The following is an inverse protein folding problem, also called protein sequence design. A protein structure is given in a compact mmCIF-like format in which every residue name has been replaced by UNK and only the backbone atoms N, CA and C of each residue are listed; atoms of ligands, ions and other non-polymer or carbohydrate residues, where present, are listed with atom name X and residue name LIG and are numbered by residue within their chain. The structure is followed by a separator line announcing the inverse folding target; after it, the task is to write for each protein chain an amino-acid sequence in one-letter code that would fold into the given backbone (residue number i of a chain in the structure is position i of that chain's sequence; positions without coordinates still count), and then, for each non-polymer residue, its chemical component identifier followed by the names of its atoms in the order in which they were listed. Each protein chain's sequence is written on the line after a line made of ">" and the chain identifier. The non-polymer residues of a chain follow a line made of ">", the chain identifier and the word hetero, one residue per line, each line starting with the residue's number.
data_IF_782139217896
#
_entry.id   IF_782139217896
#
_cell.length_a   1.000
_cell.length_b   1.000
_cell.length_c   1.000
_cell.angle_alpha   90.00
_cell.angle_beta   90.00
_cell.angle_gamma   90.00
#
_symmetry.space_group_name_H-M   'P 1'
#
loop_
_entity.id
_entity.type
_entity.pdbx_description
1 polymer ?
#
# COMPACT_ATOMS: atom_id res chain seq x y z
N UNK A 1 3.87 13.45 12.46
CA UNK A 1 1.79 13.44 13.28
C UNK A 1 1.11 13.52 11.38
N UNK A 2 0.29 12.62 11.78
CA UNK A 2 -0.67 12.06 10.66
C UNK A 2 -2.25 13.04 10.38
N UNK A 3 -2.24 13.94 9.31
CA UNK A 3 -3.34 14.68 9.10
C UNK A 3 -4.30 13.41 7.78
N UNK A 4 -5.42 13.21 8.23
CA UNK A 4 -6.98 12.34 7.24
C UNK A 4 -7.79 13.71 6.69
N UNK A 5 -7.57 14.15 5.48
CA UNK A 5 -8.35 15.21 5.20
C UNK A 5 -9.78 14.22 4.51
N UNK A 6 -11.12 14.76 5.19
CA UNK A 6 -12.26 14.19 4.30
C UNK A 6 -12.28 15.07 3.17
N UNK A 7 -11.97 14.29 2.15
CA UNK A 7 -12.85 14.86 0.72
C UNK A 7 -13.80 14.00 0.70
N UNK A 8 -15.14 14.34 0.66
CA UNK A 8 -16.48 13.14 0.54
C UNK A 8 -16.23 13.18 -0.79
N UNK A 9 -16.02 12.09 -1.18
CA UNK A 9 -16.52 11.49 -2.87
C UNK A 9 -17.21 9.96 -1.56
N UNK A 10 -18.12 9.58 -1.96
CA UNK A 10 -18.79 8.25 -1.17
C UNK A 10 -18.23 6.82 -1.54
N UNK A 11 -17.23 6.78 -2.51
CA UNK A 11 -17.00 5.44 -2.75
C UNK A 11 -15.28 5.20 -2.59
N UNK A 12 -14.43 6.56 -2.40
CA UNK A 12 -13.36 6.81 -2.14
C UNK A 12 -12.33 7.50 -1.20
N UNK A 13 -11.27 7.01 -0.28
CA UNK A 13 -10.68 7.52 0.78
C UNK A 13 -9.12 7.43 0.16
N UNK A 14 -8.47 9.05 0.29
CA UNK A 14 -7.39 9.28 0.13
C UNK A 14 -5.65 9.22 1.59
N UNK A 15 -5.43 7.98 0.89
CA UNK A 15 -4.15 7.82 2.32
C UNK A 15 -3.11 8.13 1.48
N UNK A 16 -2.64 8.96 2.67
CA UNK A 16 -1.15 9.58 2.18
C UNK A 16 -0.20 8.80 3.41
N UNK A 17 1.12 8.06 2.27
CA UNK A 17 2.54 7.80 2.66
C UNK A 17 3.43 8.63 2.55
N UNK A 18 3.65 9.26 3.55
CA UNK A 18 4.74 9.75 4.41
C UNK A 18 6.20 8.77 4.76
N UNK A 19 7.40 8.76 3.36
CA UNK A 19 8.87 7.61 4.53
C UNK A 19 9.80 9.12 4.69
N UNK A 20 10.77 8.24 5.35
CA UNK A 20 12.07 8.96 6.34
C UNK A 20 12.40 9.71 5.21
N UNK A 21 12.56 9.28 3.64
CA UNK A 21 13.22 9.51 2.25
C UNK A 21 12.81 10.57 1.80
N UNK A 22 11.67 11.23 2.54
CA UNK A 22 10.96 12.27 1.82
C UNK A 22 10.40 12.03 0.95
N UNK A 23 9.92 10.97 0.40
CA UNK A 23 8.85 10.14 -0.42
C UNK A 23 7.18 10.77 -0.38
N UNK A 24 6.99 11.47 -0.63
CA UNK A 24 5.13 11.25 -0.81
C UNK A 24 4.33 10.87 -1.29
N UNK A 25 3.68 9.91 -1.30
CA UNK A 25 2.52 9.36 -2.27
C UNK A 25 1.39 9.56 -1.62
N UNK A 26 0.33 9.86 -2.25
CA UNK A 26 -1.22 10.12 -2.07
C UNK A 26 -1.94 8.82 -2.95
N UNK A 27 -2.41 8.47 -2.33
CA UNK A 27 -3.22 7.29 -3.32
C UNK A 27 -4.66 7.27 -2.98
N UNK A 28 -5.91 7.77 -4.11
CA UNK A 28 -6.95 6.70 -3.52
C UNK A 28 -7.55 5.46 -3.64
N UNK A 29 -8.05 4.77 -2.40
CA UNK A 29 -8.25 3.29 -2.22
C UNK A 29 -9.91 3.76 -1.67
N UNK A 30 -10.50 2.14 -2.37
CA UNK A 30 -12.02 2.35 -1.95
C UNK A 30 -12.40 2.13 -0.81
N UNK A 31 -13.36 2.69 -0.60
CA UNK A 31 -13.82 2.81 1.35
C UNK A 31 -14.01 1.18 2.02
N UNK A 32 -14.35 0.17 1.01
CA UNK A 32 -14.34 -1.15 1.88
C UNK A 32 -12.60 -1.96 1.79
N UNK A 33 -12.00 -1.32 1.13
CA UNK A 33 -10.16 -1.59 1.65
C UNK A 33 -10.19 -0.91 2.39
N UNK A 34 -10.43 0.35 2.37
CA UNK A 34 -9.83 1.27 3.95
C UNK A 34 -10.39 0.98 4.97
N UNK A 35 -11.61 0.32 5.02
CA UNK A 35 -12.04 -0.36 6.09
C UNK A 35 -11.46 -1.64 6.76
N UNK A 36 -11.21 -2.50 5.86
CA UNK A 36 -9.87 -3.55 6.07
C UNK A 36 -9.20 -3.29 6.69
N UNK A 37 -8.30 -2.21 6.29
CA UNK A 37 -6.88 -1.58 7.29
C UNK A 37 -6.93 -1.15 8.69
N UNK A 38 -8.14 -0.14 8.26
CA UNK A 38 -8.39 0.17 9.95
C UNK A 38 -8.76 -1.19 10.86
N UNK A 39 -9.52 -2.19 10.62
CA UNK A 39 -9.47 -3.01 11.44
C UNK A 39 -8.55 -4.32 11.84
N UNK A 40 -7.71 -4.06 10.63
CA UNK A 40 -6.34 -4.93 10.88
C UNK A 40 -5.75 -3.90 11.47
N UNK A 41 -5.25 -2.93 11.74
CA UNK A 41 -4.64 -1.57 12.20
C UNK A 41 -4.99 -1.69 13.76
N UNK A 42 -6.23 -1.92 14.57
CA UNK A 42 -7.11 -2.21 15.30
C UNK A 42 -6.74 -3.20 15.92
N UNK A 43 -6.88 -4.36 15.53
CA UNK A 43 -6.56 -5.90 15.85
C UNK A 43 -5.11 -5.85 16.08
N UNK A 44 -3.97 -5.68 15.39
CA UNK A 44 -2.96 -5.55 15.56
C UNK A 44 -1.82 -4.17 16.06
N UNK A 45 -2.91 -3.35 16.58
CA UNK A 45 -2.13 -2.04 16.90
C UNK A 45 -0.99 -1.65 16.69
N UNK A 46 -1.02 -1.92 15.08
CA UNK A 46 0.14 -1.38 14.22
C UNK A 46 -0.37 -0.14 13.75
N UNK A 47 0.54 1.42 13.25
CA UNK A 47 -0.11 2.08 12.45
C UNK A 47 -0.67 1.38 10.83
N UNK A 48 -1.96 2.23 10.53
CA UNK A 48 -2.27 2.10 9.06
C UNK A 48 -1.14 2.29 8.14
N UNK A 49 -0.13 3.15 8.05
CA UNK A 49 1.02 3.48 7.19
C UNK A 49 1.56 1.88 7.24
N UNK A 50 2.58 1.56 8.32
CA UNK A 50 3.09 0.11 8.51
C UNK A 50 2.31 -0.54 7.33
N UNK A 51 0.76 -1.14 7.90
CA UNK A 51 0.52 -2.03 7.34
C UNK A 51 0.58 -1.67 5.70
N UNK A 52 -0.28 -0.83 4.98
CA UNK A 52 0.21 0.02 3.99
C UNK A 52 1.27 -0.56 3.66
N UNK A 53 2.18 -0.17 4.02
CA UNK A 53 3.41 -0.16 3.11
C UNK A 53 4.22 -1.83 3.30
N UNK A 54 4.23 -2.76 4.26
CA UNK A 54 4.07 -3.85 3.75
C UNK A 54 3.33 -4.25 2.74
N UNK A 55 1.85 -4.22 2.86
CA UNK A 55 1.13 -4.72 1.83
C UNK A 55 2.32 -4.30 0.40
N UNK A 56 2.26 -2.67 0.23
CA UNK A 56 2.88 -2.30 -1.13
C UNK A 56 4.03 -3.32 -1.51
N UNK A 57 5.31 -3.25 -0.72
CA UNK A 57 6.52 -4.32 -0.43
C UNK A 57 5.63 -5.05 -1.33
N UNK A 58 5.57 -6.54 -0.34
CA UNK A 58 4.82 -7.89 -0.99
C UNK A 58 4.48 -7.80 -1.96
N UNK A 59 3.33 -6.57 -2.49
CA UNK A 59 3.45 -6.88 -3.67
C UNK A 59 4.11 -6.44 -4.92
N UNK A 60 5.09 -5.58 -4.71
CA UNK A 60 6.33 -5.11 -5.62
C UNK A 60 7.38 -6.19 -5.77
N UNK A 61 7.73 -6.93 -4.27
CA UNK A 61 8.33 -8.31 -4.50
C UNK A 61 7.97 -9.15 -5.32
N UNK A 62 6.89 -9.73 -5.39
CA UNK A 62 5.95 -10.94 -6.10
C UNK A 62 5.89 -10.19 -7.68
N UNK A 63 5.93 -9.24 -8.01
CA UNK A 63 5.38 -8.65 -9.35
C UNK A 63 7.96 -8.48 -9.73
N UNK A 64 8.27 -8.06 -8.92
CA UNK A 64 9.89 -8.25 -8.86
C UNK A 64 10.21 -9.95 -9.53
N UNK A 65 10.05 -10.44 -8.54
CA UNK A 65 9.87 -12.17 -8.76
C UNK A 65 9.67 -12.79 -9.72
N UNK A 66 8.26 -12.20 -10.02
CA UNK A 66 7.69 -12.79 -11.44
C UNK A 66 8.22 -12.22 -12.44
N UNK A 67 8.92 -11.12 -12.62
CA UNK A 67 9.48 -10.72 -13.95
C UNK A 67 11.14 -11.00 -13.55
N UNK A 68 11.69 -11.71 -12.92
CA UNK A 68 12.80 -12.25 -12.82
C UNK A 68 13.12 -13.71 -13.06
N UNK A 69 11.48 -14.57 -13.05
CA UNK A 69 11.45 -15.88 -13.13
C UNK A 69 11.61 -15.57 -14.84
N UNK A 70 10.61 -14.52 -15.37
CA UNK A 70 10.38 -14.70 -16.90
C UNK A 70 11.88 -13.81 -17.38
N UNK A 71 12.54 -13.31 -16.78
CA UNK A 71 13.51 -12.92 -17.45
C UNK A 71 14.42 -13.87 -17.64
N UNK A 72 14.94 -14.59 -16.90
CA UNK A 72 15.35 -15.93 -16.84
C UNK A 72 15.02 -17.06 -17.66
N UNK A 73 13.41 -17.32 -17.83
CA UNK A 73 13.19 -18.28 -18.84
C UNK A 73 13.76 -17.58 -20.18
N UNK A 74 13.31 -16.63 -20.67
CA UNK A 74 14.09 -16.35 -21.87
C UNK A 74 15.56 -15.62 -22.03
N UNK A 75 16.28 -15.98 -21.45
CA UNK A 75 17.64 -15.74 -21.63
C UNK A 75 18.36 -17.51 -21.31
N UNK A 76 17.14 -18.52 -20.90
CA UNK A 76 17.54 -19.54 -21.67
C UNK A 76 17.01 -20.31 -23.07
N UNK A 77 16.76 -19.32 -23.72
CA UNK A 77 16.34 -19.39 -25.06
C UNK A 77 17.52 -19.18 -26.21
#
# INVERSE_FOLDING_TARGET
>A
MFHISKTYNKQTRRLQITDMAKVNMSFSIDLPIYQLIEEQAAKTKRPKSTLVNEALAKGFSRQLKAREKRLEATTNE
#
